data_IF_846487889764
#
_entry.id   IF_846487889764
#
_cell.length_a   1.000
_cell.length_b   1.000
_cell.length_c   1.000
_cell.angle_alpha   90.00
_cell.angle_beta   90.00
_cell.angle_gamma   90.00
#
_symmetry.space_group_name_H-M   'P 1'
#
loop_
_entity.id
_entity.type
_entity.pdbx_description
1 polymer ?
#
# COMPACT_ATOMS: atom_id res chain seq x y z
N UNK A 1 13.61 15.09 28.17
CA UNK A 1 13.32 13.96 27.40
C UNK A 1 12.97 14.64 26.40
N UNK A 2 13.36 14.57 25.30
CA UNK A 2 13.47 15.24 23.72
C UNK A 2 12.30 13.66 23.42
N UNK A 3 11.24 14.41 22.82
CA UNK A 3 10.38 13.48 22.08
C UNK A 3 11.09 13.03 20.50
N UNK A 4 11.38 11.00 20.59
CA UNK A 4 12.23 10.93 19.37
C UNK A 4 10.91 10.44 18.76
N UNK A 5 10.94 10.77 17.37
CA UNK A 5 10.20 10.47 16.12
C UNK A 5 9.91 9.30 15.60
N UNK A 6 9.56 8.35 15.45
CA UNK A 6 9.49 6.89 14.85
C UNK A 6 9.16 7.10 13.24
N UNK A 7 9.72 7.40 12.27
CA UNK A 7 9.54 7.88 10.71
C UNK A 7 10.04 6.84 9.86
N UNK A 8 9.39 6.82 9.01
CA UNK A 8 9.27 5.87 7.50
C UNK A 8 9.40 6.27 6.31
N UNK A 9 10.45 6.50 5.70
CA UNK A 9 10.49 7.75 3.97
C UNK A 9 10.73 6.37 3.59
N UNK A 10 9.67 6.65 2.13
CA UNK A 10 9.61 5.58 1.11
C UNK A 10 10.21 6.67 -0.09
N UNK A 11 10.94 5.88 -1.06
CA UNK A 11 11.45 6.82 -1.87
C UNK A 11 11.52 5.49 -3.42
N UNK A 12 11.05 6.22 -4.66
CA UNK A 12 11.17 5.51 -5.79
C UNK A 12 12.29 6.74 -6.91
N UNK A 13 12.92 6.31 -8.00
CA UNK A 13 13.53 7.56 -8.46
C UNK A 13 14.26 6.18 -9.50
N UNK A 14 14.57 6.88 -10.99
CA UNK A 14 15.43 6.00 -11.68
C UNK A 14 16.32 5.81 -10.75
N UNK A 15 17.02 4.25 -11.34
CA UNK A 15 17.56 4.07 -10.40
C UNK A 15 19.63 4.43 -10.73
N UNK A 16 20.27 4.62 -10.34
CA UNK A 16 22.03 5.35 -10.49
C UNK A 16 22.75 5.16 -9.03
N UNK A 17 23.93 5.02 -9.33
CA UNK A 17 25.25 5.18 -8.56
C UNK A 17 24.92 6.42 -7.33
N UNK A 18 24.75 6.02 -6.02
CA UNK A 18 25.20 7.30 -5.15
C UNK A 18 23.63 7.40 -4.29
N UNK A 19 22.58 7.11 -4.89
CA UNK A 19 21.24 7.37 -4.41
C UNK A 19 20.60 6.81 -2.83
N UNK A 20 22.01 5.45 -2.70
CA UNK A 20 21.42 5.13 -1.15
C UNK A 20 22.46 6.46 -0.40
N UNK A 21 23.85 6.90 -0.64
CA UNK A 21 24.11 7.85 0.23
C UNK A 21 23.30 9.28 0.25
N UNK A 22 22.69 9.63 -0.62
CA UNK A 22 22.25 10.60 -1.19
C UNK A 22 20.84 10.71 0.03
N UNK A 23 19.97 10.19 -0.21
CA UNK A 23 18.99 9.69 0.92
C UNK A 23 19.40 9.37 2.00
N UNK A 24 20.06 9.05 2.68
CA UNK A 24 20.95 8.30 3.66
C UNK A 24 21.59 9.90 4.60
N UNK A 25 21.77 10.57 3.64
CA UNK A 25 23.04 11.84 4.00
C UNK A 25 21.69 12.87 4.53
N UNK A 26 20.90 12.95 3.66
CA UNK A 26 19.52 14.03 3.56
C UNK A 26 19.12 13.55 5.03
N UNK A 27 19.37 12.10 5.42
CA UNK A 27 18.16 11.82 6.73
C UNK A 27 19.10 12.41 7.66
N UNK A 28 20.64 12.18 7.39
CA UNK A 28 21.02 12.70 8.44
C UNK A 28 21.39 13.87 8.84
N UNK A 29 21.61 14.46 7.95
CA UNK A 29 21.86 16.70 7.99
C UNK A 29 20.60 16.67 8.92
N UNK A 30 19.54 16.31 8.72
CA UNK A 30 18.42 16.46 9.79
C UNK A 30 18.19 16.21 11.20
N UNK A 31 19.47 15.31 11.74
CA UNK A 31 19.33 14.22 12.91
C UNK A 31 18.74 13.22 12.96
N UNK A 32 18.61 12.45 11.62
CA UNK A 32 18.09 11.24 11.59
C UNK A 32 18.97 10.02 11.93
N UNK A 33 18.59 8.93 12.85
CA UNK A 33 19.16 7.40 13.15
C UNK A 33 18.49 6.60 12.40
N UNK A 34 19.37 5.76 11.14
CA UNK A 34 18.53 4.97 10.92
C UNK A 34 18.38 3.66 11.13
N UNK A 35 17.19 3.23 11.61
CA UNK A 35 16.81 1.75 12.05
C UNK A 35 16.97 0.83 11.57
N UNK A 36 16.39 0.97 10.08
CA UNK A 36 15.96 -0.26 9.14
C UNK A 36 16.32 0.31 8.04
N UNK A 37 17.16 -0.06 6.88
CA UNK A 37 17.03 0.00 5.45
C UNK A 37 16.83 -0.60 4.63
N UNK A 38 15.40 -0.82 3.99
CA UNK A 38 15.56 -2.01 2.54
C UNK A 38 15.52 -0.96 1.50
N UNK A 39 16.07 -2.09 0.26
CA UNK A 39 16.33 -1.48 -1.12
C UNK A 39 16.23 -2.38 -2.32
N UNK A 40 15.94 -1.95 -2.78
CA UNK A 40 15.73 -2.86 -4.35
C UNK A 40 15.85 -2.02 -5.06
N UNK A 41 15.95 -2.74 -6.54
CA UNK A 41 16.18 -2.20 -7.99
C UNK A 41 14.98 -3.27 -8.86
N UNK A 42 14.76 -2.66 -9.34
CA UNK A 42 13.64 -3.26 -10.20
C UNK A 42 14.26 -3.03 -11.86
N UNK A 43 14.35 -4.76 -11.97
CA UNK A 43 15.48 -4.88 -13.33
C UNK A 43 14.13 -4.57 -14.85
N UNK A 44 12.80 -5.05 -14.19
CA UNK A 44 11.92 -3.98 -15.55
C UNK A 44 11.75 -2.98 -15.54
N UNK A 45 11.57 -2.01 -14.87
CA UNK A 45 11.72 -0.93 -15.15
C UNK A 45 12.94 0.65 -14.69
N UNK A 46 13.67 -0.97 -14.36
CA UNK A 46 15.17 0.56 -14.10
C UNK A 46 14.56 1.37 -12.85
N UNK A 47 13.60 1.39 -12.29
CA UNK A 47 13.42 1.95 -10.77
C UNK A 47 14.11 1.45 -9.54
N UNK A 48 14.42 2.57 -8.64
CA UNK A 48 15.12 2.10 -7.59
C UNK A 48 14.34 2.47 -6.75
N UNK A 49 13.98 1.89 -5.76
CA UNK A 49 13.06 1.62 -3.93
C UNK A 49 13.97 1.81 -3.20
N UNK A 50 13.76 2.56 -2.35
CA UNK A 50 14.20 2.13 -0.82
C UNK A 50 13.40 2.24 0.32
N UNK A 51 13.51 1.98 1.35
CA UNK A 51 12.49 2.05 2.66
C UNK A 51 13.46 2.20 3.88
N UNK A 52 13.49 3.37 3.78
CA UNK A 52 13.86 3.58 5.17
C UNK A 52 13.28 3.88 6.93
N UNK A 53 13.59 3.03 7.73
CA UNK A 53 13.24 3.99 9.23
C UNK A 53 13.98 5.10 9.70
N UNK A 54 13.54 5.80 10.22
CA UNK A 54 14.32 6.87 10.89
C UNK A 54 13.95 7.08 12.36
N UNK A 55 14.70 7.25 12.98
CA UNK A 55 14.76 7.57 14.52
C UNK A 55 14.97 8.97 14.28
N UNK A 56 14.40 10.22 15.09
CA UNK A 56 14.99 11.47 14.85
C UNK A 56 13.84 12.46 16.43
N UNK A 57 15.16 13.30 16.38
CA UNK A 57 14.63 14.39 17.47
C UNK A 57 13.62 15.15 16.68
N UNK A 58 14.04 15.34 15.60
CA UNK A 58 13.62 16.81 14.31
C UNK A 58 12.39 16.01 13.94
N UNK A 59 11.60 17.46 13.73
CA UNK A 59 9.96 16.79 13.57
C UNK A 59 10.02 16.07 11.73
N UNK A 60 8.66 15.50 11.87
CA UNK A 60 8.22 15.31 10.64
C UNK A 60 8.82 15.70 9.48
N UNK A 61 8.20 17.45 9.68
CA UNK A 61 8.51 18.29 8.57
C UNK A 61 9.67 18.72 8.34
N UNK A 62 10.45 18.60 9.06
CA UNK A 62 11.95 18.66 8.95
C UNK A 62 12.58 17.39 7.72
N UNK A 63 12.06 16.60 8.28
CA UNK A 63 12.71 15.50 7.59
C UNK A 63 12.10 15.20 5.86
N UNK A 64 10.94 15.71 5.87
CA UNK A 64 10.02 15.40 4.76
C UNK A 64 10.91 16.49 3.78
N UNK A 65 11.09 17.82 4.32
CA UNK A 65 11.55 19.08 3.52
C UNK A 65 12.87 18.63 3.02
N UNK A 66 13.48 18.40 3.91
CA UNK A 66 14.80 17.94 3.64
C UNK A 66 15.08 16.54 2.51
N UNK A 67 14.16 15.36 2.55
CA UNK A 67 13.95 14.65 1.52
C UNK A 67 13.21 14.97 0.38
N UNK A 68 12.58 15.58 0.69
CA UNK A 68 12.04 16.71 -0.94
C UNK A 68 12.31 17.44 -1.54
N UNK A 69 13.60 18.18 -1.02
CA UNK A 69 14.52 18.95 -2.10
C UNK A 69 15.68 17.85 -2.66
N UNK A 70 15.90 16.78 -2.31
CA UNK A 70 16.76 15.75 -2.59
C UNK A 70 16.09 15.34 -3.51
N UNK A 71 14.57 14.90 -3.72
CA UNK A 71 13.57 14.34 -4.74
C UNK A 71 13.29 15.09 -5.69
N UNK A 72 13.43 16.59 -5.59
CA UNK A 72 13.58 17.39 -7.14
C UNK A 72 14.81 17.16 -7.79
N UNK A 73 15.74 16.82 -7.22
CA UNK A 73 17.02 16.58 -8.07
C UNK A 73 17.18 15.69 -8.52
N UNK A 74 16.39 14.33 -8.14
CA UNK A 74 16.20 13.07 -8.25
C UNK A 74 15.27 12.41 -9.91
N UNK A 75 14.34 13.28 -9.73
CA UNK A 75 13.43 13.16 -10.62
C UNK A 75 12.56 11.43 -9.56
N UNK A 76 12.43 11.81 -7.99
CA UNK A 76 12.03 11.09 -7.51
C UNK A 76 10.48 11.27 -6.59
N UNK A 77 9.99 10.54 -6.54
CA UNK A 77 8.53 10.40 -5.50
C UNK A 77 8.83 9.81 -3.99
N UNK A 78 8.95 10.74 -3.20
CA UNK A 78 9.29 10.51 -1.42
C UNK A 78 7.76 11.16 -0.99
N UNK A 79 7.28 9.76 -0.14
CA UNK A 79 6.68 10.19 0.98
C UNK A 79 7.29 9.48 2.56
N UNK A 80 7.10 10.71 3.71
CA UNK A 80 7.49 10.69 4.74
C UNK A 80 6.06 10.17 5.72
N UNK A 81 5.80 9.12 6.88
CA UNK A 81 4.92 8.44 8.09
C UNK A 81 5.66 8.42 9.18
N UNK A 82 4.93 8.56 10.08
CA UNK A 82 4.95 7.80 11.15
C UNK A 82 5.07 6.29 11.13
N UNK A 83 6.23 5.72 12.30
CA UNK A 83 6.03 4.01 11.96
C UNK A 83 4.66 3.64 12.64
N UNK A 84 4.00 2.91 12.09
CA UNK A 84 2.86 2.27 12.60
C UNK A 84 1.45 2.81 12.71
N UNK A 85 1.78 4.33 12.04
CA UNK A 85 0.15 4.61 11.80
C UNK A 85 -0.55 3.36 11.08
N UNK A 86 -1.73 3.24 11.37
CA UNK A 86 -2.53 2.87 10.81
C UNK A 86 -3.07 2.99 9.28
N UNK A 87 -2.48 2.28 8.59
CA UNK A 87 -3.16 2.78 7.00
C UNK A 87 -4.81 2.09 6.90
N UNK A 88 -5.49 3.57 6.36
CA UNK A 88 -7.05 3.10 5.81
C UNK A 88 -6.78 2.28 4.09
N UNK A 89 -7.32 1.00 5.05
CA UNK A 89 -7.60 -0.13 4.31
C UNK A 89 -9.19 -0.46 3.55
N UNK A 90 -9.12 -0.81 2.08
CA UNK A 90 -10.69 -1.62 2.05
C UNK A 90 -9.56 -2.81 1.48
N UNK A 91 -10.74 -3.92 2.19
CA UNK A 91 -10.04 -5.70 2.11
C UNK A 91 -11.14 -5.93 0.65
N UNK A 92 -10.86 -6.25 -0.43
CA UNK A 92 -11.74 -6.99 -1.49
C UNK A 92 -11.98 -8.54 -1.30
N UNK A 93 -12.99 -9.34 -1.28
CA UNK A 93 -12.63 -10.42 -0.65
C UNK A 93 -13.77 -11.24 -1.90
N UNK A 94 -13.55 -12.85 -1.27
CA UNK A 94 -14.86 -13.58 -2.09
C UNK A 94 -14.67 -14.67 -1.24
N UNK A 95 -14.99 -15.90 -1.55
CA UNK A 95 -15.97 -16.57 -0.23
C UNK A 95 -15.17 -17.21 0.81
N UNK A 96 -13.88 -17.71 0.20
CA UNK A 96 -12.71 -18.07 1.13
C UNK A 96 -12.45 -16.99 1.91
N UNK A 97 -12.33 -17.62 3.49
CA UNK A 97 -12.40 -16.38 4.80
C UNK A 97 -10.46 -16.37 5.00
N UNK A 98 -10.30 -17.60 4.94
CA UNK A 98 -8.50 -17.82 5.12
C UNK A 98 -7.67 -16.62 5.26
N UNK A 99 -7.73 -15.97 4.17
CA UNK A 99 -7.17 -15.02 3.80
C UNK A 99 -7.63 -13.22 4.64
N UNK A 100 -8.86 -12.94 4.36
CA UNK A 100 -9.27 -12.19 5.34
C UNK A 100 -9.28 -12.43 7.06
N UNK A 101 -9.50 -13.74 7.64
CA UNK A 101 -9.18 -14.00 9.14
C UNK A 101 -7.86 -13.45 9.53
N UNK A 102 -6.73 -13.96 8.69
CA UNK A 102 -5.48 -14.07 9.10
C UNK A 102 -5.32 -12.13 9.10
N UNK A 103 -5.51 -11.39 8.29
CA UNK A 103 -6.02 -9.89 8.21
C UNK A 103 -6.59 -9.33 9.73
N UNK A 104 -7.70 -9.32 9.13
CA UNK A 104 -8.01 -9.25 10.61
C UNK A 104 -7.83 -9.78 11.90
N UNK A 105 -6.89 -10.80 12.30
CA UNK A 105 -6.70 -11.29 13.46
C UNK A 105 -5.52 -10.27 13.58
N UNK A 106 -4.23 -9.98 12.46
CA UNK A 106 -3.41 -9.80 12.53
C UNK A 106 -3.52 -8.23 13.60
N UNK A 107 -4.51 -7.81 12.58
CA UNK A 107 -4.79 -6.19 12.79
C UNK A 107 -4.96 -6.04 14.12
N UNK A 108 -6.10 -6.75 14.23
CA UNK A 108 -6.51 -7.22 16.20
C UNK A 108 -5.59 -7.23 17.29
N UNK A 109 -4.65 -7.97 17.11
CA UNK A 109 -3.76 -8.09 18.09
C UNK A 109 -2.34 -7.69 17.74
N UNK A 110 -2.73 -6.09 17.11
CA UNK A 110 -1.61 -5.08 17.28
C UNK A 110 -0.94 -5.41 16.43
N UNK A 111 -0.72 -6.37 15.27
CA UNK A 111 1.03 -6.65 14.51
C UNK A 111 0.25 -6.36 13.16
N UNK A 112 -0.34 -5.93 12.47
CA UNK A 112 -0.61 -4.99 11.31
C UNK A 112 -1.33 -3.77 11.47
N UNK A 113 -0.52 -2.63 11.06
CA UNK A 113 -0.93 -1.29 11.92
C UNK A 113 -1.62 -1.01 10.33
N UNK A 114 -2.99 -1.54 10.41
CA UNK A 114 -4.22 -1.39 9.33
C UNK A 114 -5.38 -1.11 9.85
N UNK A 115 -6.06 0.23 9.59
CA UNK A 115 -7.50 0.33 9.32
C UNK A 115 -8.42 -0.17 8.60
N UNK A 116 -9.03 -0.99 8.82
CA UNK A 116 -10.24 -1.47 7.97
C UNK A 116 -11.43 -1.09 7.79
N UNK A 117 -11.36 -0.31 6.85
CA UNK A 117 -12.06 0.87 7.13
C UNK A 117 -13.85 0.28 6.37
N UNK A 118 -13.38 -0.32 5.36
CA UNK A 118 -14.63 -1.68 5.11
C UNK A 118 -14.35 -2.98 4.05
N UNK A 119 -14.89 -4.14 4.50
CA UNK A 119 -14.69 -4.84 3.30
C UNK A 119 -16.27 -5.27 2.09
N UNK A 120 -15.38 -5.22 1.20
CA UNK A 120 -16.11 -5.50 -0.09
C UNK A 120 -16.26 -6.98 -0.82
N UNK A 121 -17.46 -7.97 -1.05
CA UNK A 121 -16.59 -9.16 -1.04
C UNK A 121 -18.00 -9.38 -2.92
N UNK A 122 -18.07 -10.34 -3.16
CA UNK A 122 -18.99 -10.81 -4.47
C UNK A 122 -19.76 -12.11 -4.22
N UNK A 123 -19.55 -11.92 -2.87
CA UNK A 123 -20.48 -12.96 -1.74
C UNK A 123 -20.81 -12.91 -0.26
N UNK A 124 -21.44 -12.99 -0.06
CA UNK A 124 -22.39 -12.54 1.64
C UNK A 124 -21.62 -13.78 2.59
N UNK A 125 -21.12 -14.80 2.24
CA UNK A 125 -20.09 -15.59 2.97
C UNK A 125 -19.18 -15.34 4.13
N UNK A 126 -18.86 -13.93 4.10
CA UNK A 126 -17.79 -13.48 5.29
C UNK A 126 -18.28 -12.55 6.09
N UNK A 127 -20.17 -12.05 5.63
CA UNK A 127 -20.63 -11.38 7.00
C UNK A 127 -20.81 -11.43 8.12
N UNK A 128 -20.66 -12.47 8.24
CA UNK A 128 -20.53 -13.17 10.25
C UNK A 128 -18.95 -12.92 10.30
N UNK A 129 -17.96 -13.02 9.70
CA UNK A 129 -16.43 -12.95 10.02
C UNK A 129 -15.94 -11.08 10.34
N UNK A 130 -16.84 -10.67 9.25
CA UNK A 130 -16.71 -9.53 9.12
C UNK A 130 -17.40 -8.26 10.06
N UNK A 131 -18.38 -8.67 10.99
CA UNK A 131 -19.39 -8.74 12.04
C UNK A 131 -18.32 -9.14 13.28
N UNK A 132 -17.80 -9.99 13.46
CA UNK A 132 -16.94 -10.58 14.87
C UNK A 132 -16.20 -9.56 15.04
N UNK A 133 -15.31 -9.04 14.27
CA UNK A 133 -14.06 -8.04 13.71
C UNK A 133 -14.66 -6.66 13.94
N UNK A 134 -16.02 -6.33 13.84
CA UNK A 134 -16.35 -5.19 14.17
C UNK A 134 -15.81 -3.91 12.23
N UNK A 135 -15.79 -4.92 11.50
CA UNK A 135 -15.70 -4.27 10.57
C UNK A 135 -16.78 -4.36 9.34
N UNK A 136 -17.40 -2.93 8.99
CA UNK A 136 -18.57 -2.47 7.92
C UNK A 136 -17.93 -3.86 6.66
N UNK A 137 -19.16 -4.72 6.37
CA UNK A 137 -19.49 -5.38 5.17
C UNK A 137 -20.75 -5.11 3.99
N UNK A 138 -19.55 -4.97 2.93
CA UNK A 138 -20.65 -5.02 1.51
C UNK A 138 -20.76 -6.19 0.89
N UNK A 139 -21.35 -6.28 0.45
CA UNK A 139 -21.43 -7.33 -0.54
C UNK A 139 -22.43 -7.21 -2.03
N UNK A 140 -22.10 -7.34 -2.91
CA UNK A 140 -22.81 -7.47 -4.55
C UNK A 140 -22.23 -9.00 -5.22
N UNK A 141 -23.72 -9.62 -5.69
CA UNK A 141 -23.05 -10.33 -6.73
C UNK A 141 -22.69 -10.05 -8.00
N UNK A 142 -21.19 -10.09 -8.45
CA UNK A 142 -20.35 -9.81 -9.53
C UNK A 142 -20.38 -10.90 -10.73
N UNK A 143 -21.53 -10.61 -11.43
CA UNK A 143 -21.56 -11.46 -13.31
C UNK A 143 -20.39 -10.12 -14.05
N UNK A 144 -21.41 -10.83 -15.43
CA UNK A 144 -20.92 -10.19 -16.12
C UNK A 144 -21.19 -9.01 -16.58
N UNK A 145 -22.21 -8.92 -16.11
CA UNK A 145 -23.48 -7.07 -16.14
C UNK A 145 -22.85 -6.61 -15.50
N UNK A 146 -22.62 -7.25 -14.10
CA UNK A 146 -22.63 -5.87 -12.92
C UNK A 146 -21.36 -5.96 -12.33
N UNK A 147 -20.26 -6.41 -13.11
CA UNK A 147 -18.96 -6.19 -12.98
C UNK A 147 -18.25 -4.67 -13.11
N UNK A 148 -18.90 -4.12 -13.75
CA UNK A 148 -18.57 -2.59 -13.88
C UNK A 148 -19.30 -1.58 -12.56
N UNK A 149 -20.36 -1.93 -12.51
CA UNK A 149 -21.14 -1.14 -11.38
C UNK A 149 -21.01 -1.67 -10.05
N UNK A 150 -20.02 -2.64 -9.85
CA UNK A 150 -19.34 -3.01 -8.29
C UNK A 150 -17.69 -2.28 -8.60
N UNK A 151 -17.18 -2.06 -9.76
CA UNK A 151 -16.01 -1.89 -9.84
C UNK A 151 -15.73 -0.18 -9.51
N UNK A 152 -16.93 0.49 -9.98
CA UNK A 152 -17.74 1.83 -9.94
C UNK A 152 -17.52 1.98 -8.00
N UNK A 153 -18.32 1.78 -7.58
CA UNK A 153 -18.31 1.34 -6.45
C UNK A 153 -17.08 1.16 -5.16
N UNK A 154 -16.31 0.31 -5.64
CA UNK A 154 -15.10 0.00 -5.15
C UNK A 154 -14.25 1.71 -5.30
N UNK A 155 -14.18 2.27 -6.65
CA UNK A 155 -13.65 3.25 -6.64
C UNK A 155 -14.23 4.70 -5.76
N UNK A 156 -15.75 4.19 -5.69
CA UNK A 156 -16.36 5.18 -4.68
C UNK A 156 -16.11 5.49 -3.86
N UNK A 157 -16.00 4.17 -3.02
CA UNK A 157 -15.30 3.81 -1.67
C UNK A 157 -14.17 4.22 -1.50
N UNK A 158 -13.29 4.24 -2.22
CA UNK A 158 -12.00 4.63 -1.94
C UNK A 158 -11.99 6.22 -1.58
N UNK A 159 -12.76 6.55 -2.63
CA UNK A 159 -12.82 8.47 -2.19
C UNK A 159 -13.16 8.66 -1.17
N UNK A 160 -14.40 8.08 -1.11
CA UNK A 160 -15.19 8.51 0.21
C UNK A 160 -15.07 8.16 1.44
N UNK A 161 -14.25 7.41 1.92
CA UNK A 161 -13.20 6.68 2.96
C UNK A 161 -11.77 7.14 3.39
N UNK A 162 -11.40 7.60 2.40
CA UNK A 162 -9.90 8.15 1.88
C UNK A 162 -9.26 7.13 1.99
N UNK A 163 -9.38 5.64 1.40
CA UNK A 163 -8.51 4.57 1.43
C UNK A 163 -7.42 4.94 0.46
N UNK A 164 -5.95 4.50 1.59
CA UNK A 164 -5.05 4.87 1.11
C UNK A 164 -4.35 2.94 0.99
N UNK A 165 -4.87 1.76 1.28
CA UNK A 165 -4.45 0.64 0.47
C UNK A 165 -5.62 -0.09 -0.06
N UNK A 166 -6.00 -0.55 -0.91
CA UNK A 166 -6.47 -2.06 -1.34
C UNK A 166 -5.66 -3.09 -1.60
N UNK A 167 -6.73 -4.06 -0.89
CA UNK A 167 -5.77 -5.18 -0.74
C UNK A 167 -6.55 -6.65 -0.99
N UNK A 168 -6.39 -7.40 -1.88
CA UNK A 168 -7.07 -8.41 -2.62
C UNK A 168 -7.10 -9.50 -1.86
N UNK A 169 -7.58 -9.68 -0.77
CA UNK A 169 -7.61 -10.88 0.35
C UNK A 169 -8.56 -12.20 -0.68
N UNK A 170 -7.73 -12.95 -1.28
CA UNK A 170 -7.87 -13.95 -2.50
C UNK A 170 -9.38 -12.88 -3.42
N UNK A 171 -10.06 -12.47 -3.28
CA UNK A 171 -10.40 -12.34 -4.54
C UNK A 171 -10.44 -12.60 -5.82
N UNK A 172 -11.31 -13.33 -6.04
CA UNK A 172 -11.00 -14.48 -7.59
C UNK A 172 -11.89 -13.72 -8.63
N UNK A 173 -12.06 -12.31 -8.89
CA UNK A 173 -12.52 -11.46 -9.81
C UNK A 173 -11.44 -11.25 -10.81
N UNK A 174 -10.69 -11.11 -11.71
CA UNK A 174 -10.06 -10.13 -12.55
C UNK A 174 -10.74 -8.45 -13.08
N UNK A 175 -9.99 -7.93 -11.96
CA UNK A 175 -9.83 -6.18 -12.22
C UNK A 175 -9.85 -6.26 -13.70
N UNK A 176 -10.68 -4.97 -13.88
CA UNK A 176 -10.72 -4.11 -15.32
C UNK A 176 -9.51 -3.16 -15.20
N UNK A 177 -8.96 -2.86 -16.45
CA UNK A 177 -8.06 -2.36 -16.65
C UNK A 177 -7.65 -0.72 -16.08
N UNK A 178 -8.82 0.03 -16.51
CA UNK A 178 -9.68 0.96 -15.91
C UNK A 178 -9.05 1.39 -14.01
N UNK A 179 -9.51 0.01 -13.54
CA UNK A 179 -9.89 -0.36 -12.27
C UNK A 179 -8.39 -0.43 -11.68
N UNK A 180 -7.65 -1.16 -12.15
CA UNK A 180 -5.74 -0.95 -12.12
C UNK A 180 -5.14 0.17 -12.27
N UNK A 181 -5.44 0.85 -12.90
CA UNK A 181 -5.05 2.26 -13.22
C UNK A 181 -4.84 3.25 -12.77
N UNK A 182 -6.56 3.58 -12.15
CA UNK A 182 -6.83 4.15 -10.83
C UNK A 182 -6.42 3.89 -9.58
N UNK A 183 -6.38 2.51 -9.18
CA UNK A 183 -5.50 1.89 -7.88
C UNK A 183 -4.57 1.53 -8.20
N UNK A 184 -3.73 2.21 -9.00
CA UNK A 184 -2.07 2.21 -9.24
C UNK A 184 -1.32 2.60 -7.79
N UNK A 185 -0.45 2.38 -7.38
CA UNK A 185 0.54 2.76 -6.18
C UNK A 185 -0.50 2.14 -5.07
N UNK A 186 -1.33 1.91 -5.16
CA UNK A 186 -2.63 1.30 -4.50
C UNK A 186 -2.90 0.14 -3.75
N UNK A 187 -2.64 -0.58 -4.45
CA UNK A 187 -3.28 -1.94 -4.55
C UNK A 187 -2.35 -3.12 -3.96
N UNK A 188 -2.54 -4.14 -2.94
CA UNK A 188 -1.60 -5.12 -2.50
C UNK A 188 -2.16 -6.42 -2.70
N UNK A 189 -1.56 -7.16 -3.44
CA UNK A 189 -2.52 -8.67 -4.03
C UNK A 189 -1.13 -9.55 -3.07
N UNK A 190 -1.94 -10.38 -2.16
CA UNK A 190 -1.68 -11.85 -1.68
C UNK A 190 -2.25 -12.75 -2.41
N UNK A 191 -1.41 -13.49 -3.63
CA UNK A 191 -1.40 -14.79 -4.22
C UNK A 191 -3.14 -15.32 -4.53
N UNK A 192 -3.16 -14.36 -5.57
CA UNK A 192 -3.98 -15.43 -6.82
C UNK A 192 -3.51 -14.87 -7.96
N UNK A 193 -3.16 -15.70 -9.03
CA UNK A 193 -2.74 -15.00 -10.21
C UNK A 193 -3.36 -13.49 -10.60
N UNK A 194 -2.84 -12.48 -10.49
CA UNK A 194 -2.99 -11.72 -11.26
C UNK A 194 -2.82 -11.62 -12.82
N UNK A 195 -3.37 -11.13 -13.52
CA UNK A 195 -3.22 -11.69 -14.84
C UNK A 195 -3.19 -10.28 -15.60
N UNK A 196 -1.93 -9.62 -15.56
CA UNK A 196 -0.96 -8.74 -15.75
C UNK A 196 -0.69 -9.37 -16.89
N UNK A 197 -1.63 -9.94 -18.11
CA UNK A 197 -1.01 -9.76 -19.60
C UNK A 197 0.29 -9.04 -20.25
N UNK A 198 1.54 -9.54 -19.97
CA UNK A 198 2.40 -8.77 -20.33
C UNK A 198 2.15 -8.50 -21.64
N UNK A 199 2.33 -7.75 -22.36
CA UNK A 199 2.08 -7.22 -23.56
C UNK A 199 3.88 -6.49 -24.05
N UNK A 200 4.71 -8.09 -23.79
CA UNK A 200 5.55 -8.46 -24.68
C UNK A 200 5.24 -10.01 -25.58
N UNK A 201 4.95 -9.24 -27.08
CA UNK A 201 4.77 -10.70 -28.20
C UNK A 201 6.52 -11.21 -28.37
N UNK A 202 6.34 -11.89 -27.55
CA UNK A 202 6.95 -13.16 -27.93
C UNK A 202 6.63 -14.59 -27.52
N UNK A 203 6.09 -15.61 -29.46
CA UNK A 203 5.95 -17.07 -29.34
C UNK A 203 6.75 -17.42 -28.38
N UNK A 204 6.55 -18.79 -28.39
CA UNK A 204 7.65 -19.58 -27.81
C UNK A 204 8.52 -20.30 -28.79
#
# INVERSE_FOLDING_TARGET
>A
MSESHELVVTWTSPDRPGLVHAVTGACAQVGGNLTECQQFTSTDTGNFFIRLQVESASSRADLESAVSELAGKCNATVHVDELGRPVRTLILASKASHCLSHLLFNRDAGRLPIDVVQVMANHPDLADLTAFHKVPFRWQKVDRESKTSFEQEVLRTVGDLDVELVVLARYMQILSPELCEQLSGRCAFRLGKCGAQRTDGRPR
#
